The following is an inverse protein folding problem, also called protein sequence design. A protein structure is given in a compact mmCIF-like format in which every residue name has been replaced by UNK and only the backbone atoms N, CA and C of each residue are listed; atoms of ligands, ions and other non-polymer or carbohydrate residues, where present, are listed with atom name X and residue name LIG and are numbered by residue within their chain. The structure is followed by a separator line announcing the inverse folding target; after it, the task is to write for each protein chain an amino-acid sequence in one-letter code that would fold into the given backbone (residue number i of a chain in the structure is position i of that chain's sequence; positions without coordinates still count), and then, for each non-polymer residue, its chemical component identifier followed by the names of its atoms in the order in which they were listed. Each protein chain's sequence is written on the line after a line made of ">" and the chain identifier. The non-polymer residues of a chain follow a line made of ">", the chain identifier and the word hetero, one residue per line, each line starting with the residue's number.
data_IF_699658252102
#
_entry.id   IF_699658252102
#
_cell.length_a   1.000
_cell.length_b   1.000
_cell.length_c   1.000
_cell.angle_alpha   90.00
_cell.angle_beta   90.00
_cell.angle_gamma   90.00
#
_symmetry.space_group_name_H-M   'P 1'
#
loop_
_entity.id
_entity.type
_entity.pdbx_description
1 polymer ?
#
# COMPACT_ATOMS: atom_id res chain seq x y z
N UNK A 1 -63.95 11.14 -32.44
CA UNK A 1 -63.45 10.01 -32.17
C UNK A 1 -62.09 10.30 -32.30
N UNK A 2 -60.99 10.54 -31.42
CA UNK A 2 -59.82 10.98 -31.27
C UNK A 2 -59.67 9.42 -31.01
N UNK A 3 -58.54 9.20 -31.52
CA UNK A 3 -57.48 8.08 -31.05
C UNK A 3 -55.92 8.71 -30.39
N UNK A 4 -55.83 8.59 -29.19
CA UNK A 4 -54.67 9.27 -28.07
C UNK A 4 -53.85 8.00 -28.90
N UNK A 5 -52.68 7.85 -29.22
CA UNK A 5 -51.49 7.09 -29.25
C UNK A 5 -50.61 7.19 -28.45
N UNK A 6 -50.73 6.34 -27.14
CA UNK A 6 -49.65 6.36 -26.03
C UNK A 6 -48.28 5.57 -26.31
N UNK A 7 -47.42 6.98 -26.73
CA UNK A 7 -45.83 6.23 -26.95
C UNK A 7 -45.62 6.23 -25.48
N UNK A 8 -45.48 4.91 -25.12
CA UNK A 8 -44.41 3.76 -24.29
C UNK A 8 -43.31 4.38 -24.12
N UNK A 9 -42.91 5.01 -23.74
CA UNK A 9 -40.88 5.42 -23.91
C UNK A 9 -40.90 4.30 -22.49
N UNK A 10 -39.55 3.36 -23.26
CA UNK A 10 -38.96 2.22 -22.76
C UNK A 10 -37.83 3.41 -22.15
N UNK A 11 -38.07 3.22 -20.69
CA UNK A 11 -37.16 4.18 -19.64
C UNK A 11 -36.06 2.85 -20.02
N UNK A 12 -34.46 3.06 -20.75
CA UNK A 12 -33.62 2.95 -20.31
C UNK A 12 -33.22 2.65 -19.29
N UNK A 13 -32.45 1.39 -18.51
CA UNK A 13 -32.02 1.14 -17.11
C UNK A 13 -30.77 1.68 -17.23
N UNK A 14 -30.37 2.17 -18.13
CA UNK A 14 -28.71 3.27 -18.14
C UNK A 14 -28.45 4.27 -17.17
N UNK A 15 -27.58 3.77 -16.43
CA UNK A 15 -27.30 4.54 -15.30
C UNK A 15 -27.14 6.45 -16.36
N UNK A 16 -27.85 7.40 -16.28
CA UNK A 16 -27.66 8.88 -16.64
C UNK A 16 -26.56 8.76 -15.38
N UNK A 17 -25.51 9.59 -16.16
CA UNK A 17 -24.32 10.37 -15.06
C UNK A 17 -24.87 11.48 -15.68
N UNK A 18 -25.46 12.28 -14.77
CA UNK A 18 -25.43 13.68 -15.53
C UNK A 18 -24.14 14.17 -14.76
N UNK A 19 -23.43 14.80 -16.11
CA UNK A 19 -22.45 15.29 -16.18
C UNK A 19 -22.31 16.61 -14.94
N UNK A 20 -21.74 16.16 -13.60
CA UNK A 20 -21.64 16.76 -12.73
C UNK A 20 -21.08 18.39 -13.19
N UNK A 21 -21.99 19.17 -13.11
CA UNK A 21 -21.37 20.94 -12.81
C UNK A 21 -19.97 20.94 -11.96
N UNK A 22 -18.97 21.83 -12.39
CA UNK A 22 -18.00 22.08 -11.51
C UNK A 22 -18.59 22.05 -10.27
N UNK A 23 -17.90 21.46 -9.09
CA UNK A 23 -18.23 21.76 -7.99
C UNK A 23 -17.19 22.86 -7.51
N UNK A 24 -18.44 24.22 -6.73
CA UNK A 24 -18.06 25.31 -6.23
C UNK A 24 -16.80 24.94 -5.88
N UNK A 25 -15.92 25.86 -5.90
CA UNK A 25 -14.32 25.78 -5.19
C UNK A 25 -14.54 26.25 -3.76
N UNK A 26 -16.04 26.40 -2.83
CA UNK A 26 -15.86 26.67 -1.54
C UNK A 26 -16.99 25.18 -1.02
N UNK A 27 -16.91 24.61 -2.09
CA UNK A 27 -18.04 22.88 -1.15
C UNK A 27 -16.47 22.58 -0.80
N UNK A 28 -16.22 23.18 0.18
CA UNK A 28 -15.05 22.48 1.38
C UNK A 28 -13.83 21.71 1.01
N UNK A 29 -14.16 21.54 -0.31
CA UNK A 29 -12.79 20.30 -0.83
C UNK A 29 -11.57 21.15 -1.03
N UNK A 30 -10.24 20.75 -0.11
CA UNK A 30 -9.19 20.96 -0.54
C UNK A 30 -8.60 20.30 -1.83
N UNK A 31 -7.35 21.43 -2.13
CA UNK A 31 -6.48 20.90 -3.85
C UNK A 31 -5.02 19.95 -3.05
N UNK A 32 -5.16 18.87 -3.40
CA UNK A 32 -3.98 17.68 -3.43
C UNK A 32 -3.59 18.40 -4.54
N UNK A 33 -2.09 18.54 -4.65
CA UNK A 33 -0.83 18.00 -5.66
C UNK A 33 0.07 17.58 -5.03
N UNK A 34 0.02 16.97 -6.45
CA UNK A 34 1.62 15.65 -6.28
C UNK A 34 3.05 16.46 -5.93
N UNK A 35 3.39 16.56 -5.17
CA UNK A 35 4.75 16.79 -4.81
C UNK A 35 5.66 17.20 -6.18
N UNK A 36 5.65 16.54 -7.00
CA UNK A 36 6.61 16.70 -8.31
C UNK A 36 5.56 17.85 -9.28
N UNK A 37 4.27 18.08 -8.73
CA UNK A 37 3.22 19.01 -9.85
C UNK A 37 2.74 18.20 -10.99
N UNK A 38 3.12 16.76 -10.81
CA UNK A 38 2.60 16.03 -12.33
C UNK A 38 1.04 16.01 -12.71
N UNK A 39 0.53 15.75 -11.21
CA UNK A 39 -1.14 16.27 -11.31
C UNK A 39 -1.49 16.80 -10.16
N UNK A 40 -2.79 17.47 -10.23
CA UNK A 40 -3.82 17.81 -9.58
C UNK A 40 -4.94 17.07 -9.02
N UNK A 41 -5.94 17.07 -7.83
CA UNK A 41 -7.18 16.78 -8.13
C UNK A 41 -7.55 17.59 -6.65
N UNK A 42 -8.91 17.76 -6.58
CA UNK A 42 -9.65 18.25 -5.10
C UNK A 42 -10.30 16.77 -4.32
N UNK A 43 -9.75 16.79 -3.33
CA UNK A 43 -10.61 15.97 -2.30
C UNK A 43 -11.19 16.38 -1.26
N UNK A 44 -11.82 15.70 -0.51
CA UNK A 44 -12.31 16.20 1.15
C UNK A 44 -11.04 16.23 1.84
N UNK A 45 -11.51 17.20 2.83
CA UNK A 45 -9.96 17.34 3.59
C UNK A 45 -9.38 16.41 4.35
N UNK A 46 -10.91 15.35 5.34
CA UNK A 46 -10.32 14.35 6.07
C UNK A 46 -10.16 13.14 4.82
N UNK A 47 -9.46 13.45 3.85
CA UNK A 47 -8.85 12.49 3.11
C UNK A 47 -7.25 12.24 3.01
N UNK A 48 -7.05 10.94 3.15
CA UNK A 48 -5.57 10.67 3.44
C UNK A 48 -4.81 10.54 2.01
N UNK A 49 -3.53 11.37 1.68
CA UNK A 49 -2.97 10.72 0.27
C UNK A 49 -1.86 9.80 1.27
N UNK A 50 -1.71 9.12 0.34
CA UNK A 50 -0.43 8.00 0.20
C UNK A 50 0.40 7.71 -0.96
N UNK A 51 1.49 8.25 -1.29
CA UNK A 51 2.43 7.31 -2.20
C UNK A 51 2.74 5.77 -2.18
N UNK A 52 2.60 5.50 -3.11
CA UNK A 52 2.88 4.53 -3.44
C UNK A 52 4.08 3.92 -4.25
N UNK A 53 5.07 3.46 -4.04
CA UNK A 53 6.17 3.44 -5.19
C UNK A 53 5.84 2.48 -6.36
N UNK A 54 6.00 3.02 -7.33
CA UNK A 54 5.59 2.48 -8.57
C UNK A 54 7.50 3.22 -9.53
N UNK A 55 7.71 1.91 -9.91
CA UNK A 55 9.24 2.46 -10.86
C UNK A 55 9.04 2.92 -12.50
N UNK A 56 7.84 2.80 -12.83
CA UNK A 56 7.44 3.31 -13.82
C UNK A 56 6.95 4.69 -13.98
N UNK A 57 6.05 5.21 -12.74
CA UNK A 57 5.24 6.36 -12.95
C UNK A 57 5.50 6.84 -11.16
N UNK A 58 3.93 7.44 -10.92
CA UNK A 58 3.41 8.06 -10.03
C UNK A 58 2.02 7.14 -9.53
N UNK A 59 1.81 6.94 -8.30
CA UNK A 59 0.91 5.94 -7.83
C UNK A 59 0.71 6.41 -6.11
N UNK A 60 -0.75 6.82 -6.29
CA UNK A 60 -1.45 7.16 -5.33
C UNK A 60 -2.78 7.08 -4.68
N UNK A 61 -2.96 6.60 -3.53
CA UNK A 61 -4.03 6.27 -2.82
C UNK A 61 -4.34 7.06 -2.13
N UNK A 62 -5.96 7.64 -2.12
CA UNK A 62 -6.44 8.71 -1.41
C UNK A 62 -7.76 7.64 -0.31
N UNK A 63 -7.35 7.68 1.09
CA UNK A 63 -7.87 7.23 1.73
C UNK A 63 -8.99 7.91 2.55
N UNK A 64 -10.63 6.97 2.60
CA UNK A 64 -11.44 7.99 3.57
C UNK A 64 -11.68 7.94 4.91
N UNK A 65 -12.24 7.89 5.98
CA UNK A 65 -12.33 7.31 7.22
C UNK A 65 -13.91 7.49 6.94
N UNK A 66 -14.65 6.11 7.03
CA UNK A 66 -16.17 6.07 6.90
C UNK A 66 -16.22 5.31 8.11
N UNK A 67 -17.19 4.97 9.19
CA UNK A 67 -18.06 4.81 10.42
C UNK A 67 -16.66 4.12 11.16
N UNK A 68 -15.68 5.17 11.24
CA UNK A 68 -14.40 5.07 12.03
C UNK A 68 -13.72 4.17 11.76
N UNK A 69 -14.06 3.78 10.43
CA UNK A 69 -12.63 2.69 9.41
C UNK A 69 -12.53 3.26 8.33
N UNK A 70 -10.97 3.29 7.80
CA UNK A 70 -10.14 3.83 6.77
C UNK A 70 -10.62 2.84 5.71
N UNK A 71 -11.00 3.49 4.58
CA UNK A 71 -11.24 3.34 3.12
C UNK A 71 -10.74 3.42 1.93
N UNK A 72 -9.51 2.92 1.03
CA UNK A 72 -9.28 3.31 0.37
C UNK A 72 -10.11 2.98 -0.76
N UNK A 73 -10.47 4.42 -1.32
CA UNK A 73 -11.77 4.87 -2.58
C UNK A 73 -11.24 5.42 -3.89
N UNK A 74 -9.77 5.97 -3.82
CA UNK A 74 -9.09 6.63 -4.93
C UNK A 74 -7.62 5.92 -5.19
N UNK A 75 -7.45 5.61 -6.19
CA UNK A 75 -6.31 5.01 -6.57
C UNK A 75 -5.86 5.84 -7.84
N UNK A 76 -4.71 6.58 -7.82
CA UNK A 76 -4.64 7.56 -9.26
C UNK A 76 -3.07 6.91 -9.50
N UNK A 77 -2.64 6.35 -10.82
CA UNK A 77 -1.81 6.11 -11.48
C UNK A 77 -1.48 7.17 -12.74
N UNK A 78 -0.13 7.35 -12.67
CA UNK A 78 0.08 8.53 -14.08
C UNK A 78 1.42 8.09 -14.61
N UNK A 79 1.78 7.93 -15.78
CA UNK A 79 2.90 7.41 -16.14
C UNK A 79 3.17 8.41 -17.78
N UNK A 80 4.42 8.65 -17.90
CA UNK A 80 5.15 9.37 -19.11
C UNK A 80 5.64 8.18 -19.92
N UNK A 81 5.16 8.71 -20.93
CA UNK A 81 5.53 7.33 -21.74
C UNK A 81 6.20 7.58 -23.02
N UNK A 82 7.45 8.78 -22.51
CA UNK A 82 8.06 10.11 -23.45
C UNK A 82 7.46 10.00 -24.79
N UNK A 83 6.12 9.98 -25.18
CA UNK A 83 5.39 9.77 -26.98
C UNK A 83 4.47 10.50 -26.63
N UNK A 84 3.72 11.19 -27.21
CA UNK A 84 2.25 11.55 -27.54
C UNK A 84 1.15 10.55 -27.68
N UNK A 85 0.42 10.65 -26.83
CA UNK A 85 -0.47 9.20 -26.85
C UNK A 85 -1.56 9.80 -27.71
N UNK A 86 -1.45 8.63 -29.08
CA UNK A 86 -2.20 8.28 -30.37
C UNK A 86 -3.22 7.37 -29.51
N UNK A 87 -3.95 7.85 -30.37
CA UNK A 87 -5.43 6.34 -30.17
C UNK A 87 -4.88 5.14 -30.13
N UNK A 88 -3.72 4.40 -31.23
CA UNK A 88 -3.35 3.63 -30.94
C UNK A 88 -2.25 3.16 -29.92
N UNK A 89 -1.66 4.09 -29.12
CA UNK A 89 -0.20 3.90 -28.25
C UNK A 89 -1.38 4.17 -26.78
N UNK A 90 -2.52 4.48 -26.84
CA UNK A 90 -3.52 4.57 -25.77
C UNK A 90 -4.12 3.29 -25.58
N UNK A 91 -5.08 2.64 -27.05
CA UNK A 91 -4.98 1.10 -26.66
C UNK A 91 -4.00 0.20 -26.10
N UNK A 92 -2.68 0.67 -26.34
CA UNK A 92 -1.56 -0.15 -26.25
C UNK A 92 -1.59 -0.55 -24.57
N UNK A 93 -1.78 0.99 -23.92
CA UNK A 93 -1.74 1.67 -22.93
C UNK A 93 -2.16 0.85 -21.89
N UNK A 94 -4.02 0.72 -22.05
CA UNK A 94 -5.07 0.45 -21.64
C UNK A 94 -5.37 -0.95 -21.55
N UNK A 95 -4.54 -2.03 -22.38
CA UNK A 95 -4.18 -3.34 -22.94
C UNK A 95 -2.95 -3.87 -21.75
N UNK A 96 -1.88 -2.54 -21.81
CA UNK A 96 -1.33 -2.97 -20.69
C UNK A 96 -1.31 -2.70 -19.14
N UNK A 97 -2.36 -1.79 -18.68
CA UNK A 97 -2.69 -2.16 -17.80
C UNK A 97 -3.77 -2.64 -17.02
N UNK A 98 -4.48 -3.32 -17.87
CA UNK A 98 -5.37 -4.51 -18.01
C UNK A 98 -4.50 -6.20 -17.90
N UNK A 99 -3.82 -6.05 -16.88
CA UNK A 99 -3.25 -7.53 -17.40
C UNK A 99 -4.28 -8.55 -17.65
N UNK A 100 -4.37 -10.35 -18.80
CA UNK A 100 -4.98 -10.86 -18.57
C UNK A 100 -5.68 -11.51 -17.05
N UNK A 101 -6.66 -12.00 -17.74
CA UNK A 101 -7.70 -12.85 -15.82
C UNK A 101 -6.23 -13.71 -15.40
N UNK A 102 -5.26 -14.24 -16.01
CA UNK A 102 -4.78 -14.93 -15.33
C UNK A 102 -3.78 -15.02 -14.64
N UNK A 103 -2.91 -13.59 -13.90
CA UNK A 103 -2.64 -13.28 -12.85
C UNK A 103 -3.25 -13.72 -11.21
N UNK A 104 -2.08 -14.66 -10.83
CA UNK A 104 -2.61 -15.75 -9.78
C UNK A 104 -2.81 -14.70 -8.76
N UNK A 105 -4.38 -14.60 -8.15
CA UNK A 105 -4.80 -13.65 -6.75
C UNK A 105 -5.35 -12.51 -7.38
N UNK A 106 -5.36 -12.31 -8.59
CA UNK A 106 -6.11 -10.38 -8.68
C UNK A 106 -6.96 -11.25 -9.75
N UNK A 107 -7.61 -11.65 -10.05
CA UNK A 107 -9.30 -12.13 -10.65
C UNK A 107 -9.60 -10.88 -11.21
N UNK A 108 -9.50 -10.39 -12.38
CA UNK A 108 -10.67 -9.20 -12.67
C UNK A 108 -11.45 -9.54 -13.35
N UNK A 109 -12.74 -9.28 -13.38
CA UNK A 109 -13.98 -9.43 -14.38
C UNK A 109 -14.23 -7.94 -14.85
N UNK A 110 -14.41 -7.60 -15.92
CA UNK A 110 -15.10 -7.09 -16.59
C UNK A 110 -16.42 -7.06 -17.01
N UNK A 111 -17.68 -5.98 -16.13
CA UNK A 111 -18.54 -5.86 -16.31
C UNK A 111 -18.78 -4.91 -17.56
N UNK A 112 -18.43 -3.87 -17.81
CA UNK A 112 -18.61 -2.99 -18.99
C UNK A 112 -17.66 -2.15 -19.30
N UNK A 113 -17.92 -1.58 -20.18
CA UNK A 113 -16.48 -0.69 -21.27
C UNK A 113 -17.55 0.51 -21.79
N UNK A 114 -17.30 1.42 -21.48
CA UNK A 114 -17.47 2.66 -22.49
C UNK A 114 -16.29 3.98 -22.77
N UNK A 115 -16.30 3.72 -24.00
CA UNK A 115 -15.80 5.05 -24.15
C UNK A 115 -15.76 6.20 -24.75
N UNK A 116 -15.60 7.31 -23.96
CA UNK A 116 -16.21 8.60 -23.77
C UNK A 116 -15.55 9.86 -25.31
N UNK A 117 -16.17 10.91 -25.24
CA UNK A 117 -16.18 11.35 -26.04
C UNK A 117 -14.55 12.11 -26.23
N UNK A 118 -14.43 12.36 -25.33
CA UNK A 118 -12.41 12.92 -25.44
C UNK A 118 -11.71 11.85 -25.58
N UNK A 119 -12.26 10.66 -26.24
CA UNK A 119 -11.17 9.52 -26.31
C UNK A 119 -10.79 8.82 -24.81
N UNK A 120 -11.07 9.28 -23.66
CA UNK A 120 -11.19 8.33 -22.47
C UNK A 120 -11.87 6.87 -22.32
N UNK A 121 -11.81 6.09 -21.84
CA UNK A 121 -12.45 5.18 -21.59
C UNK A 121 -12.61 5.11 -19.34
N UNK A 122 -13.65 4.57 -19.38
CA UNK A 122 -14.36 4.20 -18.49
C UNK A 122 -14.43 2.36 -18.56
N UNK A 123 -14.12 1.62 -17.26
CA UNK A 123 -14.27 0.51 -17.46
C UNK A 123 -14.74 -0.11 -15.91
N UNK A 124 -15.97 -0.46 -15.66
CA UNK A 124 -16.45 -0.73 -14.37
C UNK A 124 -16.35 -2.83 -14.55
N UNK A 125 -16.21 -3.03 -13.38
CA UNK A 125 -15.67 -4.41 -12.99
C UNK A 125 -15.69 -5.18 -11.66
N UNK A 126 -15.81 -6.13 -11.29
CA UNK A 126 -14.72 -6.64 -10.09
C UNK A 126 -13.50 -7.25 -10.28
N UNK A 127 -12.79 -6.81 -8.89
CA UNK A 127 -11.48 -7.19 -8.54
C UNK A 127 -11.56 -8.12 -7.32
N UNK A 128 -11.31 -9.33 -7.37
CA UNK A 128 -11.03 -10.41 -6.34
C UNK A 128 -9.49 -10.07 -5.70
N UNK A 129 -9.87 -9.56 -4.57
CA UNK A 129 -8.22 -9.13 -3.60
C UNK A 129 -8.40 -10.69 -2.21
N UNK A 130 -7.12 -11.00 -2.22
CA UNK A 130 -6.78 -12.39 -1.52
C UNK A 130 -7.40 -12.02 0.06
N UNK A 131 -7.23 -10.58 0.48
CA UNK A 131 -7.90 -10.42 1.81
C UNK A 131 -8.94 -9.82 1.95
N UNK A 132 -9.64 -9.09 1.30
CA UNK A 132 -10.45 -7.93 1.25
C UNK A 132 -11.85 -8.83 0.12
N UNK A 133 -11.45 -9.99 -1.10
CA UNK A 133 -12.54 -10.58 -1.15
C UNK A 133 -13.19 -9.82 -2.58
N UNK A 134 -14.39 -9.70 -3.20
CA UNK A 134 -14.51 -8.64 -4.71
C UNK A 134 -14.84 -7.31 -4.01
N UNK A 135 -14.33 -6.91 -4.51
CA UNK A 135 -14.19 -5.33 -5.06
C UNK A 135 -15.10 -4.82 -6.38
N UNK A 136 -15.92 -3.75 -6.16
CA UNK A 136 -16.50 -3.13 -7.18
C UNK A 136 -15.71 -1.56 -7.42
N UNK A 137 -15.05 -1.95 -8.75
CA UNK A 137 -13.86 -0.75 -9.04
C UNK A 137 -14.65 -0.31 -10.37
N UNK A 138 -14.55 0.79 -10.37
CA UNK A 138 -14.48 2.02 -11.59
C UNK A 138 -13.00 2.41 -12.07
N UNK A 139 -12.86 2.03 -13.33
CA UNK A 139 -11.79 2.65 -14.08
C UNK A 139 -11.68 3.72 -14.85
N UNK A 140 -10.93 4.93 -14.35
CA UNK A 140 -11.28 6.04 -15.06
C UNK A 140 -9.70 5.74 -16.12
N UNK A 141 -9.38 5.63 -17.50
CA UNK A 141 -8.34 5.54 -18.63
C UNK A 141 -8.19 6.92 -19.68
N UNK A 142 -7.37 7.74 -19.02
CA UNK A 142 -7.10 8.84 -20.27
C UNK A 142 -5.65 9.18 -20.29
N UNK A 143 -5.53 9.79 -21.85
CA UNK A 143 -4.07 9.85 -22.53
C UNK A 143 -4.52 11.74 -22.52
N UNK A 144 -3.11 12.16 -21.89
CA UNK A 144 -3.11 13.28 -21.91
C UNK A 144 -1.79 13.89 -22.15
N UNK A 145 -1.45 14.54 -22.94
CA UNK A 145 0.42 14.83 -23.94
C UNK A 145 0.88 13.34 -24.13
N UNK A 146 2.04 13.03 -23.28
CA UNK A 146 2.61 12.31 -23.37
C UNK A 146 2.59 10.92 -22.15
N UNK A 147 1.69 11.97 -21.29
CA UNK A 147 0.87 10.77 -19.92
C UNK A 147 -0.13 10.20 -20.01
N UNK A 148 -0.33 8.32 -19.69
CA UNK A 148 -1.38 7.95 -19.63
C UNK A 148 -1.86 7.80 -18.03
N UNK A 149 -2.59 7.95 -17.58
CA UNK A 149 -3.78 8.12 -16.01
C UNK A 149 -4.50 7.07 -16.22
N UNK A 150 -4.17 6.54 -15.01
CA UNK A 150 -5.52 5.52 -14.42
C UNK A 150 -6.07 6.14 -13.46
N UNK A 151 -7.10 5.93 -12.95
CA UNK A 151 -8.08 6.45 -11.82
C UNK A 151 -8.72 5.15 -11.30
N UNK A 152 -8.45 4.45 -10.42
CA UNK A 152 -9.62 3.38 -10.06
C UNK A 152 -10.39 3.95 -8.34
N UNK A 153 -11.69 3.62 -8.82
CA UNK A 153 -12.43 4.03 -7.67
C UNK A 153 -13.20 2.85 -7.09
N UNK A 154 -12.83 2.58 -5.72
CA UNK A 154 -13.82 1.43 -4.91
C UNK A 154 -14.89 2.47 -4.83
N UNK A 155 -15.54 2.02 -5.26
CA UNK A 155 -17.30 1.67 -5.25
C UNK A 155 -17.94 0.41 -4.31
N UNK A 156 -17.23 -0.06 -3.65
CA UNK A 156 -17.75 -1.61 -2.60
C UNK A 156 -18.39 -0.88 -1.76
N UNK A 157 -19.62 -1.36 -1.17
CA UNK A 157 -20.73 -1.10 -0.16
C UNK A 157 -20.58 0.69 0.09
N UNK A 158 -20.68 1.49 -1.04
CA UNK A 158 -20.45 2.61 -1.33
C UNK A 158 -21.79 3.50 -0.75
N UNK A 159 -22.27 4.34 0.12
CA UNK A 159 -23.30 5.26 0.21
C UNK A 159 -23.65 6.01 -1.47
N UNK A 160 -24.92 6.36 -1.46
CA UNK A 160 -24.89 7.11 -2.62
C UNK A 160 -24.10 8.45 -2.73
N UNK A 161 -23.85 9.08 -1.62
CA UNK A 161 -23.54 10.41 -1.02
C UNK A 161 -21.59 10.11 -1.30
N UNK A 162 -21.09 8.79 -0.84
CA UNK A 162 -19.84 8.52 -1.36
C UNK A 162 -19.79 8.46 -2.75
N UNK A 163 -20.97 8.06 -3.01
CA UNK A 163 -20.49 7.55 -5.14
C UNK A 163 -20.50 9.31 -5.60
N UNK A 164 -21.36 10.22 -5.21
CA UNK A 164 -21.21 11.64 -5.84
C UNK A 164 -19.91 12.27 -5.22
N UNK A 165 -19.32 11.93 -3.90
CA UNK A 165 -17.89 12.65 -3.99
C UNK A 165 -16.77 12.13 -4.55
N UNK A 166 -17.11 11.12 -5.19
CA UNK A 166 -16.00 10.52 -5.88
C UNK A 166 -16.00 10.72 -7.09
N UNK A 167 -17.39 11.05 -7.74
CA UNK A 167 -17.42 11.96 -8.65
C UNK A 167 -16.74 12.73 -9.18
N UNK A 168 -17.09 13.68 -8.03
CA UNK A 168 -16.74 15.01 -7.72
C UNK A 168 -15.32 14.78 -7.86
N UNK A 169 -14.64 14.15 -7.24
CA UNK A 169 -13.09 14.46 -7.13
C UNK A 169 -12.58 14.05 -8.71
N UNK A 170 -13.31 12.40 -9.27
CA UNK A 170 -12.42 12.54 -10.62
C UNK A 170 -12.65 13.17 -11.52
N UNK A 171 -13.86 14.26 -11.54
CA UNK A 171 -14.13 15.37 -12.41
C UNK A 171 -13.22 16.10 -12.04
N UNK A 172 -12.15 16.61 -11.11
CA UNK A 172 -11.14 17.68 -10.65
C UNK A 172 -10.02 17.58 -11.30
N UNK A 173 -9.69 16.16 -11.31
CA UNK A 173 -8.22 15.60 -11.93
C UNK A 173 -7.70 16.19 -13.13
N UNK A 174 -6.63 16.75 -12.80
CA UNK A 174 -5.88 17.40 -14.12
C UNK A 174 -4.13 16.82 -13.98
N UNK A 175 -3.78 16.76 -15.15
CA UNK A 175 -2.59 16.74 -15.14
C UNK A 175 -1.95 17.54 -15.88
N UNK A 176 -0.76 18.01 -15.21
CA UNK A 176 0.09 19.04 -15.83
C UNK A 176 1.08 18.81 -16.72
N UNK A 177 0.65 18.77 -18.07
CA UNK A 177 2.07 18.68 -19.28
C UNK A 177 3.34 18.56 -19.24
N UNK A 178 3.62 19.88 -18.32
CA UNK A 178 4.56 20.77 -18.09
C UNK A 178 5.52 20.09 -17.07
N UNK A 179 4.83 19.28 -16.46
CA UNK A 179 5.73 18.84 -15.35
C UNK A 179 6.64 18.05 -15.47
N UNK A 180 7.62 17.77 -15.09
CA UNK A 180 9.02 16.18 -15.16
C UNK A 180 8.59 15.61 -14.74
N UNK A 181 8.69 14.71 -15.15
CA UNK A 181 8.52 13.20 -14.81
C UNK A 181 9.32 12.15 -15.75
N UNK A 182 10.16 10.72 -14.97
CA UNK A 182 10.77 10.31 -15.82
C UNK A 182 9.90 9.23 -16.76
N UNK A 183 10.40 9.08 -17.79
CA UNK A 183 9.90 7.96 -18.94
C UNK A 183 9.59 7.05 -17.98
N UNK A 184 8.41 6.67 -18.30
CA UNK A 184 8.52 5.05 -17.48
C UNK A 184 7.34 4.16 -18.79
N UNK A 185 6.91 2.56 -18.79
CA UNK A 185 6.07 1.77 -19.30
C UNK A 185 4.67 2.19 -18.88
N UNK A 186 3.53 2.10 -18.87
CA UNK A 186 2.71 1.47 -18.67
C UNK A 186 2.55 0.48 -18.48
N UNK A 187 2.51 0.02 -16.71
CA UNK A 187 2.34 -1.40 -16.45
C UNK A 187 0.87 -1.44 -15.24
N UNK A 188 0.27 -2.35 -15.03
CA UNK A 188 -0.35 -2.52 -13.48
C UNK A 188 0.68 -2.91 -12.78
N UNK A 189 0.66 -2.43 -11.81
CA UNK A 189 1.50 -2.52 -10.46
C UNK A 189 1.01 -4.05 -10.22
N UNK A 190 1.98 -5.02 -11.14
CA UNK A 190 1.65 -6.54 -10.27
C UNK A 190 1.68 -6.22 -8.62
N UNK A 191 0.44 -6.68 -7.95
CA UNK A 191 0.49 -6.20 -6.55
C UNK A 191 1.85 -6.87 -5.84
N UNK A 192 2.86 -5.89 -5.47
CA UNK A 192 3.54 -6.53 -4.32
C UNK A 192 4.50 -7.02 -4.96
N UNK A 193 5.30 -7.33 -6.23
CA UNK A 193 6.53 -7.58 -7.04
C UNK A 193 7.10 -6.97 -7.62
N UNK A 194 7.85 -6.17 -7.36
CA UNK A 194 9.14 -5.37 -7.71
C UNK A 194 10.36 -6.56 -7.55
N UNK A 195 10.95 -7.01 -8.82
CA UNK A 195 11.54 -8.20 -9.07
C UNK A 195 12.79 -6.98 -8.44
N UNK A 196 13.29 -7.38 -7.81
CA UNK A 196 15.06 -6.69 -7.21
C UNK A 196 15.79 -7.79 -7.91
N UNK A 197 16.87 -7.06 -8.40
CA UNK A 197 18.01 -8.00 -8.75
C UNK A 197 18.87 -8.44 -7.82
N UNK A 198 18.90 -9.22 -6.56
CA UNK A 198 19.46 -9.10 -5.22
C UNK A 198 19.30 -10.05 -4.60
N UNK A 199 19.67 -10.45 -3.24
CA UNK A 199 19.48 -11.85 -2.48
C UNK A 199 18.43 -11.49 -1.55
N UNK A 200 17.64 -10.18 -2.07
CA UNK A 200 16.58 -10.21 -1.26
C UNK A 200 15.57 -9.42 -1.85
N UNK A 201 14.41 -9.90 -1.88
CA UNK A 201 13.12 -9.43 -2.55
C UNK A 201 11.95 -8.40 -1.53
N UNK A 202 11.22 -7.52 -2.00
CA UNK A 202 10.37 -6.60 -1.20
C UNK A 202 8.74 -7.03 -1.34
N UNK A 203 8.25 -6.82 -0.81
CA UNK A 203 6.80 -7.14 -0.73
C UNK A 203 6.17 -5.65 0.45
N UNK A 204 4.61 -5.51 0.16
CA UNK A 204 3.70 -5.17 0.43
C UNK A 204 4.30 -3.28 0.87
N UNK A 205 5.42 -2.56 0.74
CA UNK A 205 6.06 -1.76 0.65
C UNK A 205 4.61 -0.49 0.26
N UNK A 206 5.38 0.35 1.47
CA UNK A 206 4.52 1.85 1.32
C UNK A 206 5.26 3.00 1.43
N UNK A 207 5.35 4.13 0.71
CA UNK A 207 5.98 5.58 1.39
C UNK A 207 4.69 6.13 2.34
N UNK A 208 4.70 6.44 3.14
CA UNK A 208 3.87 7.72 3.44
C UNK A 208 4.30 8.50 4.21
N UNK A 209 3.62 9.84 5.18
CA UNK A 209 4.60 10.89 5.64
C UNK A 209 3.17 10.83 6.88
N UNK A 210 3.60 10.70 8.45
CA UNK A 210 2.85 11.09 9.15
C UNK A 210 2.78 12.55 9.70
N UNK A 211 2.03 12.30 10.77
CA UNK A 211 1.15 13.48 11.54
C UNK A 211 3.04 14.97 12.12
N UNK A 212 3.28 13.99 12.40
CA UNK A 212 5.00 14.42 13.12
C UNK A 212 5.57 15.08 11.68
N UNK A 213 5.45 14.93 10.86
CA UNK A 213 5.83 14.90 8.91
C UNK A 213 7.54 14.23 8.86
N UNK A 214 7.39 12.86 9.63
CA UNK A 214 8.31 11.86 9.32
C UNK A 214 7.88 10.94 8.18
N UNK A 215 8.92 11.29 7.45
CA UNK A 215 8.62 9.98 6.26
C UNK A 215 9.07 8.77 5.82
N UNK A 216 8.28 7.73 5.99
CA UNK A 216 8.07 6.21 5.99
C UNK A 216 8.27 5.88 4.94
N UNK A 217 9.29 4.48 4.63
CA UNK A 217 9.13 3.71 3.98
C UNK A 217 8.77 2.33 4.89
N UNK A 218 8.09 1.75 4.95
CA UNK A 218 7.02 0.35 5.50
C UNK A 218 7.65 -0.77 3.95
N UNK A 219 7.63 -1.80 4.66
CA UNK A 219 7.46 -2.84 4.18
C UNK A 219 8.27 -4.46 4.52
N UNK A 220 8.20 -5.45 3.47
CA UNK A 220 8.42 -6.99 3.66
C UNK A 220 9.52 -6.85 3.40
N UNK A 221 10.85 -7.49 3.57
CA UNK A 221 11.97 -8.19 3.17
C UNK A 221 11.99 -9.64 3.07
N UNK A 222 12.25 -9.90 1.85
CA UNK A 222 11.95 -11.61 1.72
C UNK A 222 13.66 -12.55 1.39
N UNK A 223 13.98 -13.23 1.78
CA UNK A 223 15.01 -13.78 1.55
C UNK A 223 15.03 -14.59 0.47
N UNK A 224 15.35 -14.45 -0.72
CA UNK A 224 15.20 -15.23 -2.08
C UNK A 224 16.27 -16.47 -2.50
N UNK A 225 16.98 -15.93 -1.33
CA UNK A 225 18.30 -17.42 -1.70
C UNK A 225 17.81 -18.66 -1.01
N UNK A 226 18.83 -19.41 -1.38
CA UNK A 226 18.63 -21.02 -0.41
C UNK A 226 19.36 -21.36 0.42
N UNK A 227 19.55 -19.82 1.45
CA UNK A 227 20.89 -19.90 2.61
C UNK A 227 20.18 -18.57 3.62
N UNK A 228 20.13 -19.08 4.66
CA UNK A 228 19.32 -17.83 5.59
C UNK A 228 20.62 -16.85 5.85
N UNK A 229 19.74 -15.83 5.85
CA UNK A 229 20.76 -14.35 5.76
C UNK A 229 21.14 -13.82 7.37
N UNK A 230 22.06 -13.16 7.86
CA UNK A 230 21.95 -12.29 9.14
C UNK A 230 22.58 -10.77 8.88
N UNK A 231 22.54 -9.82 10.14
CA UNK A 231 22.71 -8.62 10.04
C UNK A 231 22.42 -8.38 8.71
N UNK A 232 21.27 -8.57 8.40
CA UNK A 232 20.42 -7.87 6.99
C UNK A 232 19.96 -6.71 7.54
N UNK A 233 20.68 -5.80 6.95
CA UNK A 233 20.54 -4.21 6.85
C UNK A 233 20.10 -3.89 5.58
N UNK A 234 18.83 -2.86 6.01
CA UNK A 234 18.14 -2.38 4.67
C UNK A 234 18.48 -0.52 4.79
N UNK A 235 18.47 -0.57 3.61
CA UNK A 235 18.80 1.20 3.34
C UNK A 235 17.87 1.95 2.23
N UNK A 236 17.14 3.08 2.31
CA UNK A 236 16.32 4.02 1.63
C UNK A 236 16.66 5.04 0.78
N UNK A 237 17.12 5.06 -0.03
CA UNK A 237 17.62 6.75 -0.75
C UNK A 237 16.43 7.10 -1.41
N UNK A 238 16.59 8.63 -1.20
CA UNK A 238 15.87 9.18 -1.79
C UNK A 238 16.41 10.51 -2.96
N UNK A 239 15.43 10.54 -3.92
CA UNK A 239 16.50 11.41 -5.05
C UNK A 239 15.59 12.29 -5.47
N UNK A 240 16.40 13.01 -6.19
CA UNK A 240 15.26 13.96 -7.22
C UNK A 240 15.04 13.91 -8.36
N UNK A 241 15.02 14.71 -9.22
CA UNK A 241 14.46 14.20 -10.61
C UNK A 241 15.91 14.36 -11.83
N UNK A 242 16.86 15.08 -11.41
CA UNK A 242 17.96 14.88 -11.76
C UNK A 242 18.88 13.89 -11.21
N UNK A 243 17.93 13.02 -10.36
CA UNK A 243 18.93 11.42 -10.16
C UNK A 243 19.98 12.03 -8.99
N UNK A 244 19.94 13.48 -8.56
CA UNK A 244 21.41 13.49 -7.30
C UNK A 244 20.17 12.82 -6.08
N UNK A 245 20.95 12.27 -4.94
CA UNK A 245 20.78 11.69 -4.14
C UNK A 245 20.39 12.76 -2.82
N UNK A 246 19.50 12.94 -2.04
CA UNK A 246 19.30 13.46 -1.20
C UNK A 246 18.88 13.26 -0.02
N UNK A 247 18.89 12.19 0.48
CA UNK A 247 18.71 11.54 2.27
C UNK A 247 18.88 10.15 2.10
N UNK A 248 19.58 9.36 3.21
CA UNK A 248 19.10 8.38 3.11
C UNK A 248 18.97 8.07 4.44
N UNK A 249 18.46 6.52 4.86
CA UNK A 249 18.02 5.93 5.95
C UNK A 249 18.43 4.68 5.98
N UNK A 250 18.56 3.96 6.47
CA UNK A 250 19.19 2.50 7.09
C UNK A 250 18.85 2.03 8.35
N UNK A 251 18.41 0.50 8.19
CA UNK A 251 18.16 0.37 9.65
C UNK A 251 18.94 -1.38 8.85
N UNK A 252 18.56 -2.06 10.48
CA UNK A 252 18.84 -3.18 10.31
C UNK A 252 17.73 -4.25 10.85
N UNK A 253 17.16 -5.13 10.16
CA UNK A 253 16.05 -5.72 10.27
C UNK A 253 15.33 -6.31 11.75
N UNK A 254 14.38 -6.52 12.12
CA UNK A 254 14.02 -7.05 13.30
C UNK A 254 14.73 -8.76 13.74
N UNK A 255 14.54 -9.00 12.60
CA UNK A 255 14.77 -10.46 12.47
C UNK A 255 16.32 -10.98 12.92
N UNK A 256 16.86 -11.89 13.63
CA UNK A 256 18.09 -12.11 13.86
C UNK A 256 18.75 -12.85 12.74
N UNK A 257 18.15 -13.72 12.56
CA UNK A 257 18.37 -14.71 11.28
C UNK A 257 16.71 -14.85 10.06
N UNK A 258 17.08 -14.58 8.92
CA UNK A 258 16.29 -14.70 7.76
C UNK A 258 16.02 -15.27 6.96
N UNK A 259 15.90 -17.16 7.34
CA UNK A 259 15.95 -18.08 6.57
C UNK A 259 15.17 -17.79 4.69
N UNK A 260 15.49 -18.94 3.83
CA UNK A 260 15.19 -18.99 2.38
C UNK A 260 13.89 -18.88 2.86
N UNK A 261 13.11 -18.24 1.94
CA UNK A 261 11.84 -17.79 1.90
C UNK A 261 10.90 -16.94 2.75
N UNK A 262 11.63 -16.66 4.15
CA UNK A 262 11.10 -15.83 4.96
C UNK A 262 11.23 -14.27 4.81
N UNK A 263 10.34 -13.77 5.04
CA UNK A 263 9.87 -12.42 5.79
C UNK A 263 10.29 -11.72 7.08
N UNK A 264 10.77 -10.41 6.72
CA UNK A 264 10.91 -9.49 7.54
C UNK A 264 9.99 -8.45 7.49
N UNK A 265 9.32 -7.60 7.91
CA UNK A 265 9.10 -6.04 8.12
C UNK A 265 9.69 -5.25 8.60
N UNK A 266 9.65 -3.73 7.78
CA UNK A 266 10.26 -2.61 7.95
C UNK A 266 9.80 -2.00 7.76
N UNK A 267 10.57 -0.39 8.95
CA UNK A 267 10.29 0.46 8.70
C UNK A 267 11.25 1.53 8.70
N UNK A 268 11.94 1.81 7.56
CA UNK A 268 12.89 3.25 7.74
C UNK A 268 12.41 4.59 7.60
N UNK A 269 12.71 5.26 8.43
CA UNK A 269 12.04 6.55 9.48
C UNK A 269 12.97 7.56 9.07
N UNK A 270 12.62 8.34 8.24
CA UNK A 270 13.22 9.68 7.62
C UNK A 270 12.48 10.64 8.52
N UNK A 271 13.44 11.00 9.69
CA UNK A 271 13.21 11.88 10.67
C UNK A 271 12.82 13.39 10.18
N UNK A 272 13.88 13.74 9.10
CA UNK A 272 13.56 15.33 8.21
C UNK A 272 12.63 15.40 7.73
N UNK A 273 12.03 14.58 7.58
CA UNK A 273 10.60 14.37 6.64
C UNK A 273 11.17 13.63 4.65
N UNK A 274 10.42 13.80 4.18
CA UNK A 274 10.13 13.72 3.13
C UNK A 274 11.12 15.07 2.07
N UNK A 275 12.19 15.22 1.61
CA UNK A 275 12.45 16.29 0.96
C UNK A 275 11.67 17.29 -0.47
N UNK A 276 11.18 18.14 -0.31
CA UNK A 276 10.24 18.77 -1.49
C UNK A 276 10.85 18.58 -2.90
N UNK A 277 12.04 18.42 -3.14
CA UNK A 277 12.32 17.89 -4.43
C UNK A 277 12.65 16.46 -4.55
N UNK A 278 12.19 15.49 -3.29
CA UNK A 278 12.18 14.03 -3.18
C UNK A 278 11.00 13.37 -4.86
N UNK A 279 11.16 12.89 -5.58
CA UNK A 279 10.19 12.22 -6.54
C UNK A 279 10.19 10.69 -6.68
N UNK A 280 11.71 10.12 -6.06
CA UNK A 280 11.56 8.71 -6.12
C UNK A 280 12.41 7.94 -5.19
N UNK A 281 12.20 6.50 -4.63
CA UNK A 281 13.30 6.23 -3.72
C UNK A 281 14.20 4.99 -4.12
N UNK A 282 15.12 4.53 -3.50
CA UNK A 282 15.49 2.96 -4.21
C UNK A 282 15.73 2.49 -2.60
N UNK A 283 15.19 1.15 -2.46
CA UNK A 283 15.75 0.02 -1.57
C UNK A 283 16.89 -0.57 -1.90
N UNK A 284 17.52 -0.37 -0.98
CA UNK A 284 18.80 -1.59 -1.05
C UNK A 284 18.80 -2.51 0.49
N UNK A 285 19.51 -3.42 0.16
CA UNK A 285 19.89 -4.36 1.34
C UNK A 285 21.14 -5.00 1.30
N UNK A 286 21.71 -5.27 2.32
CA UNK A 286 22.86 -5.69 2.08
C UNK A 286 23.13 -7.05 3.99
N UNK A 287 23.25 -8.07 3.54
CA UNK A 287 23.16 -9.00 4.67
C UNK A 287 24.19 -9.94 4.21
N UNK A 288 24.88 -10.73 5.42
CA UNK A 288 25.68 -11.97 5.08
C UNK A 288 25.25 -13.20 5.32
N UNK A 289 25.72 -14.53 4.54
CA UNK A 289 25.59 -15.63 5.30
C UNK A 289 25.51 -15.68 6.52
N UNK A 290 24.57 -16.41 7.33
CA UNK A 290 24.67 -17.04 8.50
C UNK A 290 25.37 -17.69 8.93
N UNK A 291 26.33 -17.54 9.62
CA UNK A 291 27.78 -18.05 10.14
C UNK A 291 27.27 -18.71 11.84
N UNK A 292 26.33 -18.86 12.59
CA UNK A 292 26.26 -19.28 13.69
C UNK A 292 24.94 -20.38 13.78
N UNK A 293 25.27 -21.26 14.07
CA UNK A 293 24.10 -22.31 14.11
C UNK A 293 23.06 -21.59 14.76
N UNK A 294 22.11 -21.82 13.64
CA UNK A 294 20.38 -21.59 13.87
C UNK A 294 20.23 -22.30 15.68
N UNK A 295 20.15 -22.69 15.87
CA UNK A 295 20.65 -23.34 16.86
C UNK A 295 20.10 -22.60 18.57
N UNK A 296 21.19 -21.34 18.36
CA UNK A 296 20.72 -20.15 19.53
C UNK A 296 19.98 -19.50 19.22
N UNK A 297 19.19 -19.51 18.19
CA UNK A 297 18.00 -18.55 18.34
C UNK A 297 16.61 -19.39 18.03
N UNK A 298 15.26 -18.55 18.77
CA UNK A 298 13.96 -19.31 19.01
C UNK A 298 13.65 -18.45 17.75
N UNK A 299 12.75 -19.03 16.77
CA UNK A 299 11.65 -18.49 15.74
C UNK A 299 10.22 -18.99 16.38
N UNK A 300 9.28 -18.72 15.67
CA UNK A 300 8.16 -18.44 15.23
C UNK A 300 7.59 -19.91 16.27
N UNK A 301 7.85 -21.30 15.98
CA UNK A 301 8.09 -22.49 16.38
C UNK A 301 7.85 -22.40 17.16
N UNK A 302 8.50 -21.92 18.27
CA UNK A 302 8.70 -21.71 19.84
C UNK A 302 7.95 -21.37 20.37
N UNK A 303 7.28 -20.59 20.10
CA UNK A 303 6.69 -19.80 20.71
C UNK A 303 4.83 -20.33 20.20
N UNK A 304 4.29 -19.86 21.65
CA UNK A 304 2.39 -19.81 21.49
C UNK A 304 2.02 -18.43 21.50
N UNK A 305 1.35 -18.42 20.52
CA UNK A 305 0.39 -16.54 20.51
C UNK A 305 -1.04 -16.78 20.92
N UNK A 306 -1.75 -16.28 21.89
CA UNK A 306 -2.57 -16.89 22.29
C UNK A 306 -3.82 -15.79 22.93
N UNK A 307 -5.11 -15.51 22.49
CA UNK A 307 -6.11 -14.37 23.11
C UNK A 307 -5.60 -12.91 22.31
N UNK A 308 -5.27 -13.39 21.54
CA UNK A 308 -4.58 -12.10 20.54
C UNK A 308 -5.48 -10.92 19.94
N UNK A 309 -5.86 -10.05 19.73
CA UNK A 309 -6.86 -8.87 19.99
C UNK A 309 -6.19 -7.69 19.22
N UNK A 310 -6.92 -7.05 18.31
CA UNK A 310 -7.13 -5.45 17.89
C UNK A 310 -7.45 -4.66 18.39
N UNK A 311 -7.10 -3.59 19.56
CA UNK A 311 -7.85 -2.66 19.82
C UNK A 311 -7.52 -1.31 19.39
N UNK A 312 -8.79 -0.36 19.96
CA UNK A 312 -8.25 0.87 19.59
C UNK A 312 -8.29 1.19 20.91
N UNK A 313 -7.26 1.95 21.63
CA UNK A 313 -7.29 2.67 23.27
C UNK A 313 -8.15 3.94 23.45
N UNK A 314 -8.78 4.51 24.56
CA UNK A 314 -9.07 5.66 24.33
C UNK A 314 -8.96 7.02 23.79
N UNK A 315 -7.33 6.79 23.33
CA UNK A 315 -6.92 7.84 22.71
C UNK A 315 -6.77 7.77 21.33
N UNK A 316 -7.65 6.51 20.75
CA UNK A 316 -7.67 6.44 19.28
C UNK A 316 -6.32 5.55 18.90
N UNK A 317 -5.42 5.32 19.38
CA UNK A 317 -4.14 4.49 19.36
C UNK A 317 -4.60 3.30 19.08
N UNK A 318 -4.33 2.08 17.84
CA UNK A 318 -4.28 1.05 17.78
C UNK A 318 -3.25 0.25 19.07
N UNK A 319 -4.18 -1.02 19.69
CA UNK A 319 -2.86 -1.94 20.51
C UNK A 319 -3.35 -2.97 19.85
N UNK A 320 -2.08 -4.01 19.67
CA UNK A 320 -2.51 -5.30 19.48
C UNK A 320 -1.69 -6.13 20.44
N UNK A 321 -2.37 -6.64 21.49
CA UNK A 321 -1.89 -6.98 22.56
C UNK A 321 -2.39 -8.73 22.60
N UNK A 322 -1.92 -9.55 23.78
CA UNK A 322 -2.42 -10.77 24.00
C UNK A 322 -1.45 -11.69 24.98
N UNK A 323 -1.38 -13.16 24.45
CA UNK A 323 -0.47 -14.00 26.05
C UNK A 323 0.61 -14.36 24.79
N UNK A 324 1.86 -14.60 25.33
CA UNK A 324 2.54 -15.38 24.47
C UNK A 324 3.46 -15.92 25.70
N UNK A 325 3.46 -17.66 24.94
CA UNK A 325 4.01 -18.90 26.04
C UNK A 325 5.72 -18.90 24.94
N UNK A 326 6.21 -19.56 25.96
CA UNK A 326 7.46 -20.45 25.34
C UNK A 326 7.29 -21.73 25.34
N UNK A 327 7.58 -22.38 24.49
CA UNK A 327 6.79 -23.49 24.21
C UNK A 327 8.01 -24.76 23.88
N UNK A 328 9.24 -23.99 23.51
CA UNK A 328 10.56 -24.33 23.17
C UNK A 328 10.88 -25.06 24.32
N UNK A 329 12.19 -25.74 24.10
CA UNK A 329 12.53 -26.91 25.45
C UNK A 329 13.57 -26.48 26.33
N UNK A 330 13.96 -24.91 25.95
CA UNK A 330 15.08 -24.31 26.74
C UNK A 330 14.50 -23.03 27.34
N UNK A 331 15.10 -22.44 28.39
CA UNK A 331 15.08 -20.85 28.48
C UNK A 331 14.96 -20.04 27.30
N UNK A 332 14.10 -19.04 26.91
CA UNK A 332 14.35 -17.96 25.74
C UNK A 332 14.86 -16.25 26.88
N UNK A 333 15.97 -16.15 25.98
CA UNK A 333 16.01 -15.05 26.49
C UNK A 333 15.81 -13.82 24.92
N UNK A 334 15.68 -12.70 25.29
CA UNK A 334 15.76 -11.12 24.35
C UNK A 334 14.63 -11.40 23.95
N UNK A 335 13.45 -12.18 24.53
CA UNK A 335 12.18 -12.36 23.49
C UNK A 335 11.59 -11.15 23.14
N UNK A 336 11.25 -11.11 21.76
CA UNK A 336 11.01 -10.09 21.06
C UNK A 336 9.17 -10.35 20.12
N UNK A 337 8.65 -9.25 19.85
CA UNK A 337 7.19 -10.06 18.81
C UNK A 337 7.84 -8.37 18.02
N UNK A 338 7.37 -9.17 16.83
CA UNK A 338 7.14 -8.03 15.69
C UNK A 338 5.75 -8.13 15.24
N UNK A 339 5.18 -6.87 15.17
CA UNK A 339 3.89 -6.65 14.48
C UNK A 339 4.18 -6.09 13.41
N UNK A 340 3.28 -6.62 12.36
CA UNK A 340 3.33 -5.61 10.66
C UNK A 340 1.86 -5.31 11.14
N UNK A 341 1.31 -4.46 10.59
CA UNK A 341 0.21 -4.15 9.97
C UNK A 341 -0.11 -3.58 8.49
N UNK A 342 -1.28 -4.30 8.07
CA UNK A 342 -1.56 -4.82 6.80
C UNK A 342 -2.99 -3.84 6.22
N UNK A 343 -3.45 -2.88 5.49
CA UNK A 343 -4.11 -2.89 4.51
C UNK A 343 -5.17 -3.48 3.64
N UNK A 344 -5.69 -3.08 2.95
CA UNK A 344 -6.88 -3.69 2.26
C UNK A 344 -6.38 -3.92 1.06
N UNK A 345 -5.20 -3.82 0.55
CA UNK A 345 -4.16 -3.92 -0.75
C UNK A 345 -2.91 -4.97 -0.47
N UNK A 346 -2.53 -5.01 0.86
CA UNK A 346 -1.50 -6.02 1.28
C UNK A 346 -0.11 -5.13 1.42
N UNK A 347 -0.15 -3.85 1.61
CA UNK A 347 0.31 -3.08 2.33
C UNK A 347 0.81 -2.92 3.69
N UNK A 348 2.47 -2.42 3.84
CA UNK A 348 2.49 -3.09 5.48
C UNK A 348 2.29 -1.06 5.69
N UNK A 349 1.34 -0.99 6.22
CA UNK A 349 0.66 0.44 6.74
C UNK A 349 1.73 0.99 8.22
N UNK A 350 2.31 -0.34 8.93
CA UNK A 350 3.14 0.41 10.29
C UNK A 350 3.94 -0.93 10.66
N UNK A 351 5.12 -0.81 11.46
CA UNK A 351 5.42 -2.33 11.96
C UNK A 351 6.07 -1.81 13.40
N UNK A 352 6.11 -2.57 14.27
CA UNK A 352 6.43 -2.14 15.65
C UNK A 352 7.44 -3.58 16.02
N UNK A 353 8.25 -3.20 16.63
CA UNK A 353 8.83 -4.12 17.72
C UNK A 353 9.29 -3.63 19.05
N UNK A 354 8.51 -5.40 19.96
CA UNK A 354 8.92 -4.47 21.36
C UNK A 354 9.33 -5.81 22.33
N UNK A 355 9.85 -5.64 23.07
CA UNK A 355 10.79 -6.99 23.84
C UNK A 355 9.59 -7.07 25.14
N UNK A 356 9.51 -8.34 25.50
CA UNK A 356 8.57 -8.62 26.50
C UNK A 356 9.04 -8.42 27.40
N UNK A 357 8.31 -8.09 28.67
CA UNK A 357 8.51 -7.60 29.81
C UNK A 357 9.35 -8.25 30.68
N UNK A 358 9.61 -9.99 30.44
CA UNK A 358 10.40 -10.38 31.19
C UNK A 358 11.95 -10.52 30.38
N UNK A 359 13.11 -11.05 30.87
CA UNK A 359 14.13 -10.78 30.45
C UNK A 359 14.01 -12.51 30.06
N UNK A 360 13.66 -13.32 30.63
CA UNK A 360 13.81 -14.67 30.29
C UNK A 360 12.29 -15.24 30.58
N UNK A 361 12.18 -16.19 29.61
CA UNK A 361 10.99 -17.12 29.52
C UNK A 361 11.41 -18.65 30.00
N UNK A 362 11.10 -19.31 31.14
CA UNK A 362 11.48 -20.64 31.25
C UNK A 362 10.04 -21.50 30.28
N UNK A 363 10.73 -22.83 29.79
CA UNK A 363 9.95 -23.58 29.15
C UNK A 363 8.43 -23.39 29.89
N UNK A 364 7.42 -23.24 29.31
CA UNK A 364 5.74 -23.32 29.11
C UNK A 364 5.63 -21.83 30.33
N UNK A 365 6.47 -20.77 30.51
CA UNK A 365 5.80 -19.87 30.88
C UNK A 365 5.61 -18.66 29.74
N UNK A 366 4.08 -18.45 30.48
CA UNK A 366 3.42 -17.28 29.58
C UNK A 366 3.53 -15.89 30.10
N UNK A 367 3.64 -14.48 29.22
CA UNK A 367 3.44 -13.34 29.35
C UNK A 367 2.65 -12.40 28.50
N UNK A 368 1.93 -11.50 29.28
CA UNK A 368 0.97 -10.91 28.41
C UNK A 368 1.93 -9.56 27.67
N UNK A 369 1.79 -9.39 26.72
CA UNK A 369 2.15 -8.21 25.78
C UNK A 369 0.83 -7.17 24.98
N UNK A 370 1.73 -6.49 24.89
CA UNK A 370 0.76 -4.73 24.14
C UNK A 370 2.04 -4.17 23.10
N UNK A 371 1.45 -3.71 22.59
CA UNK A 371 2.10 -3.40 20.87
C UNK A 371 1.21 -2.03 20.74
N UNK A 372 1.45 -1.01 20.62
CA UNK A 372 0.82 0.07 20.65
C UNK A 372 1.47 0.57 19.33
N UNK A 373 0.19 1.39 18.42
CA UNK A 373 0.74 1.93 17.17
C UNK A 373 0.13 3.26 17.37
N UNK A 374 0.71 4.52 17.43
CA UNK A 374 0.59 5.70 17.59
C UNK A 374 -0.03 6.32 15.81
N UNK A 375 0.74 5.83 14.85
CA UNK A 375 0.42 6.48 14.06
C UNK A 375 0.87 5.08 12.51
N UNK A 376 -0.44 5.09 11.72
CA UNK A 376 -0.34 4.24 10.61
C UNK A 376 -0.28 4.68 9.30
N UNK A 377 -0.03 4.62 8.19
CA UNK A 377 0.16 5.29 6.88
C UNK A 377 -0.57 4.60 6.21
N UNK A 378 -1.99 3.93 6.49
CA UNK A 378 -3.49 3.55 5.95
C UNK A 378 -4.07 2.77 6.66
N UNK A 379 -5.16 2.44 6.36
CA UNK A 379 -6.18 1.10 7.10
C UNK A 379 -5.82 0.31 7.54
N UNK A 380 -5.96 -0.33 9.20
CA UNK A 380 -5.49 -1.62 9.63
C UNK A 380 -6.85 -2.34 9.64
N UNK A 381 -6.45 -3.72 8.53
CA UNK A 381 -7.11 -4.39 8.09
C UNK A 381 -6.72 -5.72 9.03
N UNK A 382 -5.87 -6.12 8.87
CA UNK A 382 -5.23 -7.55 9.49
C UNK A 382 -3.78 -7.28 9.85
N UNK A 383 -3.30 -8.04 11.22
CA UNK A 383 -1.75 -7.97 11.61
C UNK A 383 -1.31 -9.05 11.13
N UNK A 384 0.35 -9.26 11.01
CA UNK A 384 1.04 -10.73 11.58
C UNK A 384 2.08 -10.56 12.74
N UNK A 385 2.32 -11.39 13.92
CA UNK A 385 2.96 -11.45 14.79
C UNK A 385 4.10 -12.53 14.38
N UNK A 386 5.45 -11.93 14.75
CA UNK A 386 6.70 -12.56 14.66
C UNK A 386 7.42 -12.63 15.96
N UNK A 387 7.40 -13.89 16.78
CA UNK A 387 7.86 -13.94 17.69
C UNK A 387 9.67 -14.63 17.74
N UNK A 388 10.48 -13.63 18.20
CA UNK A 388 11.84 -14.42 18.05
C UNK A 388 12.35 -14.28 19.24
N UNK A 389 13.69 -14.72 20.03
CA UNK A 389 14.52 -14.98 20.68
C UNK A 389 15.99 -15.63 21.39
N UNK A 390 16.59 -15.82 21.87
CA UNK A 390 17.86 -16.13 21.80
C UNK A 390 17.37 -17.44 22.76
N UNK A 391 18.09 -18.80 22.62
CA UNK A 391 18.40 -19.75 23.94
C UNK A 391 19.57 -19.27 24.31
N UNK A 392 19.05 -19.36 26.16
CA UNK A 392 19.83 -19.02 27.39
C UNK A 392 20.99 -19.79 26.80
N UNK A 393 22.00 -19.28 26.62
CA UNK A 393 23.40 -20.39 27.24
C UNK A 393 23.72 -20.61 28.51
N UNK A 394 23.64 -21.66 29.07
CA UNK A 394 23.75 -22.32 29.92
C UNK A 394 25.35 -22.54 30.51
N UNK A 395 25.88 -20.95 31.11
CA UNK A 395 27.19 -21.18 31.86
C UNK A 395 27.49 -22.30 32.49
N UNK A 396 28.32 -23.19 31.91
CA UNK A 396 28.78 -24.77 32.37
C UNK A 396 29.68 -24.21 33.09
#
# INVERSE_FOLDING_TARGET
>A
MLLLASCGGMQSNDPVFVVATPIPADAGFITYQHPTGVFSLRVPPDWVAGELPDPNGVRVQFTALENDQAVTRLSVYLVNTGQPMTPEAFAQAVQAYQPPEDLVGYGWQEVSRTAQRDGSQRIGGVRQYPLLGARSLNIFLQGDGAFFSALEVDVTDAEPKTIETLVAVVNTYKVNRDAELAVGTVQQAAAGVTSFTGVIGFNGYLAWTDRDGVFHLTGEAINTTQRPLEAVRLSGVLYDNQGRRLAEQSDILSVDVLGPGETAPFDLRFEGGKPATAVRYELNVAGREAEYALQTFYGPANFVVANDEAIYNDRGNLVIRGELANVGPSIAEAVKIVVAIWDDQGHIVATETVFVSKPQMVPQEAVTFEVPFYQLGGPAVTYTLTVLGTVAQTTG
#
